data_IF_017961598545
#
_entry.id   IF_017961598545
#
_cell.length_a   1.000
_cell.length_b   1.000
_cell.length_c   1.000
_cell.angle_alpha   90.00
_cell.angle_beta   90.00
_cell.angle_gamma   90.00
#
_symmetry.space_group_name_H-M   'P 1'
#
loop_
_entity.id
_entity.type
_entity.pdbx_description
1 polymer ?
#
# COMPACT_ATOMS: atom_id res chain seq x y z
N UNK A 1 -24.34 -51.58 -10.85
CA UNK A 1 -25.29 -50.61 -10.93
C UNK A 1 -25.61 -49.71 -9.60
N UNK A 2 -26.28 -50.68 -8.64
CA UNK A 2 -26.46 -49.84 -7.50
C UNK A 2 -25.38 -49.26 -6.76
N UNK A 3 -24.35 -50.43 -6.89
CA UNK A 3 -23.16 -50.21 -6.18
C UNK A 3 -22.18 -48.93 -6.95
N UNK A 4 -22.56 -48.47 -7.95
CA UNK A 4 -21.71 -47.70 -8.71
C UNK A 4 -22.11 -46.29 -8.63
N UNK A 5 -23.49 -46.35 -8.29
CA UNK A 5 -24.56 -44.86 -8.17
C UNK A 5 -24.21 -44.57 -7.09
N UNK A 6 -23.96 -45.38 -5.85
CA UNK A 6 -24.06 -45.15 -4.18
C UNK A 6 -21.88 -44.61 -4.19
N UNK A 7 -21.18 -45.09 -4.80
CA UNK A 7 -19.67 -44.01 -5.25
C UNK A 7 -19.88 -43.24 -5.66
N UNK A 8 -20.39 -43.13 -6.70
CA UNK A 8 -20.52 -41.67 -7.75
C UNK A 8 -21.18 -40.56 -6.07
N UNK A 9 -22.45 -40.93 -5.86
CA UNK A 9 -23.08 -39.86 -4.87
C UNK A 9 -22.39 -39.20 -3.23
N UNK A 10 -21.08 -40.49 -2.98
CA UNK A 10 -20.60 -39.62 -1.79
C UNK A 10 -19.50 -38.98 -2.83
N UNK A 11 -18.71 -39.68 -3.93
CA UNK A 11 -17.59 -38.09 -4.41
C UNK A 11 -18.53 -37.29 -4.26
N UNK A 12 -19.44 -36.30 -4.72
CA UNK A 12 -20.19 -35.46 -5.05
C UNK A 12 -20.67 -34.81 -3.75
N UNK A 13 -20.71 -35.32 -2.51
CA UNK A 13 -21.28 -34.57 -1.60
C UNK A 13 -19.74 -34.40 -0.90
N UNK A 14 -18.51 -34.76 -1.24
CA UNK A 14 -17.14 -34.79 -0.45
C UNK A 14 -17.03 -33.37 -1.26
N UNK A 15 -17.12 -32.90 -2.14
CA UNK A 15 -16.71 -31.64 -3.36
C UNK A 15 -17.53 -30.57 -2.71
N UNK A 16 -18.59 -30.63 -2.11
CA UNK A 16 -19.67 -29.37 -2.37
C UNK A 16 -19.21 -29.43 -0.60
N UNK A 17 -18.97 -29.68 0.18
CA UNK A 17 -18.59 -29.23 1.85
C UNK A 17 -17.21 -29.30 1.27
N UNK A 18 -16.19 -29.04 0.50
CA UNK A 18 -15.21 -28.19 0.55
C UNK A 18 -14.98 -27.09 0.18
N UNK A 19 -15.96 -26.88 -1.06
CA UNK A 19 -15.92 -25.96 -1.31
C UNK A 19 -16.86 -24.78 -0.71
N UNK A 20 -17.84 -25.33 0.14
CA UNK A 20 -18.66 -24.45 1.62
C UNK A 20 -17.76 -24.21 2.26
N UNK A 21 -16.56 -24.85 2.58
CA UNK A 21 -15.66 -24.54 3.83
C UNK A 21 -14.64 -23.25 3.20
N UNK A 22 -14.50 -23.71 1.68
CA UNK A 22 -13.47 -22.58 1.41
C UNK A 22 -13.66 -21.45 1.16
N UNK A 23 -14.97 -21.10 1.02
CA UNK A 23 -16.02 -19.83 1.15
C UNK A 23 -15.78 -19.45 2.48
N UNK A 24 -16.53 -20.37 3.18
CA UNK A 24 -16.37 -19.32 4.85
C UNK A 24 -14.98 -18.75 5.02
N UNK A 25 -13.47 -19.68 4.86
CA UNK A 25 -12.36 -18.67 4.84
C UNK A 25 -11.68 -17.91 3.75
N UNK A 26 -12.31 -17.74 2.80
CA UNK A 26 -12.55 -16.59 2.16
C UNK A 26 -13.36 -15.39 2.43
N UNK A 27 -14.71 -15.43 2.86
CA UNK A 27 -15.42 -14.52 3.92
C UNK A 27 -14.55 -14.13 5.04
N UNK A 28 -13.91 -15.04 5.81
CA UNK A 28 -13.38 -14.61 6.69
C UNK A 28 -12.47 -13.75 6.61
N UNK A 29 -11.44 -13.96 5.57
CA UNK A 29 -10.77 -13.24 5.28
C UNK A 29 -11.03 -11.95 4.82
N UNK A 30 -12.07 -11.78 3.82
CA UNK A 30 -12.70 -10.68 3.17
C UNK A 30 -12.94 -9.28 4.63
N UNK A 31 -13.16 -10.16 5.32
CA UNK A 31 -13.75 -9.55 6.17
C UNK A 31 -12.21 -9.01 7.13
N UNK A 32 -11.47 -9.88 7.70
CA UNK A 32 -10.03 -9.46 8.30
C UNK A 32 -9.61 -8.17 7.06
N UNK A 33 -9.52 -8.44 6.02
CA UNK A 33 -9.05 -6.80 5.47
C UNK A 33 -9.80 -5.88 5.26
N UNK A 34 -11.08 -5.86 5.15
CA UNK A 34 -12.25 -4.90 5.11
C UNK A 34 -11.62 -4.13 6.90
N UNK A 35 -11.88 -4.92 7.96
CA UNK A 35 -11.40 -4.24 9.20
C UNK A 35 -10.01 -3.54 9.16
N UNK A 36 -9.01 -4.00 8.78
CA UNK A 36 -7.68 -3.39 8.20
C UNK A 36 -7.88 -2.30 7.70
N UNK A 37 -8.08 -2.14 6.37
CA UNK A 37 -8.79 -0.84 5.76
C UNK A 37 -9.67 0.11 6.12
N UNK A 38 -10.96 -0.23 7.18
CA UNK A 38 -11.74 0.54 7.87
C UNK A 38 -11.00 1.08 9.66
N UNK A 39 -9.97 0.49 10.01
CA UNK A 39 -9.39 0.49 11.08
C UNK A 39 -8.30 1.72 11.27
N UNK A 40 -7.39 1.47 9.45
CA UNK A 40 -6.41 2.41 9.12
C UNK A 40 -7.36 4.29 8.65
N UNK A 41 -8.33 3.78 8.00
CA UNK A 41 -9.06 5.04 7.37
C UNK A 41 -9.22 5.22 8.24
N UNK A 42 -9.95 5.22 9.29
CA UNK A 42 -10.84 5.80 10.78
C UNK A 42 -9.72 6.34 11.50
N UNK A 43 -8.54 6.00 11.30
CA UNK A 43 -7.49 6.20 12.45
C UNK A 43 -7.20 5.68 13.90
N UNK A 44 -8.28 4.42 14.08
CA UNK A 44 -8.42 3.77 14.94
C UNK A 44 -7.38 2.50 14.74
N UNK A 45 -6.27 2.43 14.92
CA UNK A 45 -5.78 1.64 14.69
C UNK A 45 -5.46 0.42 15.19
N UNK A 46 -6.14 0.48 16.88
CA UNK A 46 -6.71 -0.71 17.72
C UNK A 46 -7.53 -1.96 17.39
N UNK A 47 -8.59 -1.03 16.31
CA UNK A 47 -9.46 -2.17 15.60
C UNK A 47 -8.82 -3.76 15.06
N UNK A 48 -7.83 -3.41 14.54
CA UNK A 48 -7.57 -4.33 13.68
C UNK A 48 -6.10 -5.18 14.42
N UNK A 49 -6.04 -5.27 15.50
CA UNK A 49 -5.03 -6.05 16.38
C UNK A 49 -5.75 -7.30 16.35
N UNK A 50 -7.05 -7.55 16.43
CA UNK A 50 -7.78 -8.88 16.60
C UNK A 50 -7.46 -9.50 15.09
N UNK A 51 -7.35 -8.99 14.34
CA UNK A 51 -6.71 -9.82 12.91
C UNK A 51 -5.59 -10.51 12.79
N UNK A 52 -4.70 -9.94 13.28
CA UNK A 52 -3.34 -10.15 13.64
C UNK A 52 -3.04 -11.30 14.43
N UNK A 53 -1.93 -12.03 13.89
CA UNK A 53 -1.42 -13.26 14.65
C UNK A 53 -0.93 -13.13 15.50
N UNK A 54 -0.52 -13.95 16.49
CA UNK A 54 0.39 -13.75 18.11
C UNK A 54 1.89 -13.31 17.55
N UNK A 55 2.42 -14.36 16.70
CA UNK A 55 3.64 -13.80 15.74
C UNK A 55 3.67 -13.03 14.39
N UNK A 56 2.59 -12.05 14.44
CA UNK A 56 2.68 -11.35 13.19
C UNK A 56 3.91 -10.66 13.06
N UNK A 57 4.33 -10.45 12.06
CA UNK A 57 5.56 -9.54 11.04
C UNK A 57 5.03 -8.37 10.40
N UNK A 58 5.67 -7.70 10.12
CA UNK A 58 4.96 -6.32 8.80
C UNK A 58 6.43 -6.08 8.47
N UNK A 59 6.24 -5.69 6.95
CA UNK A 59 7.21 -4.47 6.16
C UNK A 59 6.56 -3.44 5.88
N UNK A 60 5.72 -2.21 6.10
CA UNK A 60 5.10 -1.42 5.68
C UNK A 60 5.96 -1.11 4.64
N UNK A 61 5.69 0.04 3.15
CA UNK A 61 6.23 0.68 2.68
C UNK A 61 7.27 1.63 3.02
N UNK A 62 7.43 2.27 4.41
CA UNK A 62 8.51 2.84 4.96
C UNK A 62 9.79 1.97 5.25
N UNK A 63 9.46 0.49 4.97
CA UNK A 63 10.75 -0.15 5.11
C UNK A 63 11.07 -0.55 6.65
N UNK A 64 10.17 0.01 7.62
CA UNK A 64 10.27 -0.19 8.68
C UNK A 64 10.21 -1.48 9.40
N UNK A 65 10.75 -2.43 10.65
CA UNK A 65 9.98 -3.76 10.52
C UNK A 65 9.23 -3.84 12.02
N UNK A 66 8.21 -4.48 12.06
CA UNK A 66 7.33 -4.60 12.85
C UNK A 66 7.17 -5.56 13.55
N UNK A 67 7.49 -6.24 14.46
CA UNK A 67 7.71 -7.33 15.42
C UNK A 67 6.71 -7.45 16.36
N UNK A 68 5.66 -7.47 15.92
CA UNK A 68 4.35 -7.68 16.84
C UNK A 68 3.15 -7.18 16.30
N UNK A 69 2.29 -7.74 16.77
CA UNK A 69 1.15 -6.95 16.85
C UNK A 69 0.90 -5.36 17.46
N UNK A 70 1.57 -5.55 18.56
CA UNK A 70 1.69 -4.45 19.78
C UNK A 70 2.45 -3.58 18.89
N UNK A 71 3.02 -3.86 18.55
CA UNK A 71 3.66 -2.62 17.70
C UNK A 71 3.11 -1.83 16.30
N UNK A 72 1.81 -2.66 16.13
CA UNK A 72 1.26 -1.77 14.94
C UNK A 72 0.51 -0.53 15.06
N UNK A 73 -0.66 -0.22 16.06
CA UNK A 73 -1.05 0.84 16.83
C UNK A 73 0.22 2.22 16.72
N UNK A 74 1.46 1.60 17.47
CA UNK A 74 2.26 2.71 18.28
C UNK A 74 3.31 3.53 16.39
N UNK A 75 3.48 2.16 15.54
CA UNK A 75 3.59 2.44 14.24
C UNK A 75 2.92 3.80 13.47
N UNK A 76 1.46 3.13 13.53
CA UNK A 76 0.37 4.47 13.11
C UNK A 76 0.74 5.43 13.42
N UNK A 77 0.26 5.75 15.09
CA UNK A 77 1.05 7.15 15.40
C UNK A 77 1.90 7.62 15.50
N UNK A 78 3.26 7.19 15.46
CA UNK A 78 4.22 7.51 15.60
C UNK A 78 4.65 8.68 14.03
N UNK A 79 3.97 8.28 12.86
CA UNK A 79 3.51 8.97 11.62
C UNK A 79 2.73 10.13 11.40
N UNK A 80 1.44 9.32 11.49
CA UNK A 80 0.05 10.11 11.58
C UNK A 80 -0.64 10.67 12.55
N UNK A 81 -1.23 12.22 12.32
CA UNK A 81 -1.68 12.42 13.93
C UNK A 81 -2.18 14.02 13.22
N UNK A 82 -3.01 14.83 13.67
CA UNK A 82 -3.19 15.92 13.60
C UNK A 82 -2.29 17.20 13.51
N UNK A 83 -1.25 16.82 14.73
CA UNK A 83 0.09 17.28 14.77
C UNK A 83 1.29 17.54 14.38
N UNK A 84 1.05 16.10 13.04
CA UNK A 84 2.15 15.72 12.48
C UNK A 84 2.39 16.25 11.08
N UNK A 85 3.38 15.81 10.33
CA UNK A 85 3.53 16.18 9.01
C UNK A 85 2.64 15.21 8.31
N UNK A 86 2.46 14.09 8.30
CA UNK A 86 1.65 12.78 8.00
C UNK A 86 0.23 12.78 8.53
N UNK A 87 -1.08 13.69 8.06
CA UNK A 87 -1.98 14.16 8.64
C UNK A 87 -2.65 12.91 9.14
N UNK A 88 -2.59 12.40 7.48
CA UNK A 88 -4.06 11.17 7.44
C UNK A 88 -3.45 10.08 6.49
N UNK A 89 -3.77 9.01 6.40
CA UNK A 89 -3.83 7.75 5.62
C UNK A 89 -5.38 7.42 5.16
N UNK A 90 -4.73 7.37 3.80
CA UNK A 90 -6.30 6.51 3.52
C UNK A 90 -5.82 5.15 2.60
N UNK A 91 -6.44 3.79 3.32
CA UNK A 91 -5.77 3.07 2.25
C UNK A 91 -6.98 2.16 1.20
N UNK A 92 -6.82 1.39 0.60
CA UNK A 92 -7.56 0.45 -0.25
C UNK A 92 -7.02 -0.84 -0.92
N UNK A 93 -7.27 -1.84 -0.85
CA UNK A 93 -6.42 -3.06 -1.33
C UNK A 93 -7.70 -4.22 -1.99
N UNK A 94 -7.09 -4.62 -2.95
CA UNK A 94 -8.30 -5.76 -4.17
C UNK A 94 -6.91 -6.91 -4.31
N UNK A 95 -7.21 -7.47 -3.84
CA UNK A 95 -6.51 -8.94 -3.87
C UNK A 95 -6.47 -9.24 -5.33
N UNK A 96 -5.51 -9.57 -6.17
CA UNK A 96 -5.21 -9.94 -7.71
C UNK A 96 -5.62 -11.51 -7.74
N UNK A 97 -6.08 -12.79 -5.95
CA UNK A 97 -6.01 -13.94 -6.53
C UNK A 97 -7.43 -13.82 -5.09
N UNK A 98 -7.99 -15.07 -5.13
CA UNK A 98 -8.75 -15.40 -3.55
C UNK A 98 -7.28 -16.21 -3.17
N UNK A 99 -7.71 -16.00 -1.82
CA UNK A 99 -6.43 -17.06 -0.75
C UNK A 99 -5.45 -18.23 -1.64
N UNK A 100 -4.72 -18.37 -1.72
CA UNK A 100 -4.14 -19.79 -2.15
C UNK A 100 -3.91 -21.01 -0.93
N UNK A 101 -5.05 -21.60 -0.59
CA UNK A 101 -5.22 -22.31 0.74
C UNK A 101 -4.21 -23.34 0.10
N UNK A 102 -3.40 -23.78 1.84
CA UNK A 102 -2.45 -24.82 2.03
C UNK A 102 -3.53 -26.33 1.71
N UNK A 103 -3.07 -27.22 1.25
CA UNK A 103 -3.95 -28.63 1.18
C UNK A 103 -4.48 -29.10 2.89
N UNK A 104 -3.75 -28.84 3.89
CA UNK A 104 -4.63 -29.14 4.77
C UNK A 104 -5.80 -28.16 5.74
N UNK A 105 -5.43 -26.51 5.36
CA UNK A 105 -6.26 -25.57 5.59
C UNK A 105 -6.15 -24.86 6.61
N UNK A 106 -4.84 -25.05 6.71
CA UNK A 106 -3.84 -24.13 7.87
C UNK A 106 -3.45 -23.17 7.71
N UNK A 107 -3.20 -22.97 6.29
CA UNK A 107 -2.43 -21.55 6.17
C UNK A 107 -2.29 -20.94 4.67
N UNK A 108 -2.52 -19.92 4.19
CA UNK A 108 -2.64 -19.68 2.94
C UNK A 108 -1.42 -18.40 2.35
N UNK A 109 -1.86 -18.20 1.31
CA UNK A 109 -1.15 -16.65 0.60
C UNK A 109 -1.84 -15.74 -0.06
N UNK A 110 -2.09 -14.87 -0.07
CA UNK A 110 -2.40 -13.57 -0.63
C UNK A 110 -1.88 -12.85 -1.14
N UNK A 111 -2.04 -12.33 -2.40
CA UNK A 111 -1.12 -11.00 -2.97
C UNK A 111 -2.14 -10.32 -3.59
N UNK A 112 -1.99 -8.52 -3.79
CA UNK A 112 -2.55 -8.06 -4.63
C UNK A 112 -2.11 -6.81 -4.62
N UNK A 113 -3.02 -5.71 -4.89
CA UNK A 113 -2.72 -3.95 -5.16
C UNK A 113 -3.13 -3.29 -4.26
N UNK A 114 -2.81 -2.42 -4.03
CA UNK A 114 -3.24 -1.22 -2.96
C UNK A 114 -3.41 0.30 -3.61
N UNK A 115 -3.85 1.14 -3.10
CA UNK A 115 -3.78 2.94 -3.26
C UNK A 115 -3.90 3.45 -1.67
N UNK A 116 -2.44 3.85 -1.91
CA UNK A 116 -2.36 4.43 -0.19
C UNK A 116 -2.31 5.96 -0.33
N UNK A 117 -3.34 6.74 0.39
CA UNK A 117 -3.65 8.14 -0.08
C UNK A 117 -2.84 9.10 1.41
N UNK A 118 -1.76 9.65 1.02
CA UNK A 118 -1.62 10.32 2.00
C UNK A 118 -2.00 11.68 2.05
N UNK A 119 -2.65 12.20 3.49
CA UNK A 119 -2.55 13.64 3.16
C UNK A 119 -1.54 14.27 4.46
N UNK A 120 -1.06 15.43 3.77
CA UNK A 120 -0.07 16.52 4.38
C UNK A 120 -0.75 17.18 5.25
N UNK A 121 -0.34 17.92 6.41
CA UNK A 121 -0.43 19.07 6.86
C UNK A 121 -0.50 20.39 6.26
N UNK A 122 0.14 20.33 5.24
CA UNK A 122 0.31 22.00 4.54
C UNK A 122 -1.22 21.48 3.27
N UNK A 123 -1.64 20.60 3.53
CA UNK A 123 -3.42 20.23 2.54
C UNK A 123 -3.07 19.79 0.95
N UNK A 124 -1.64 19.51 0.67
CA UNK A 124 -1.49 18.44 -0.52
C UNK A 124 -1.44 17.06 -0.05
N UNK A 125 -2.05 16.13 -1.24
CA UNK A 125 -2.64 14.89 -1.15
C UNK A 125 -1.73 13.81 -2.13
N UNK A 126 -0.96 13.02 -1.88
CA UNK A 126 -0.20 11.77 -2.58
C UNK A 126 -0.82 10.91 -2.64
N UNK A 127 -1.19 9.85 -3.72
CA UNK A 127 -1.65 8.46 -4.12
C UNK A 127 -0.80 7.65 -4.14
N UNK A 128 -0.27 6.63 -3.70
CA UNK A 128 1.35 6.29 -4.27
C UNK A 128 0.22 4.35 -4.35
N UNK A 129 0.71 4.07 -5.28
CA UNK A 129 0.62 2.34 -5.96
C UNK A 129 1.21 1.99 -5.12
N UNK A 130 0.25 0.40 -4.15
CA UNK A 130 1.24 -0.15 -4.03
C UNK A 130 0.88 -1.78 -3.96
N UNK A 131 2.12 -2.65 -4.21
CA UNK A 131 2.07 -4.22 -3.94
C UNK A 131 2.06 -4.72 -2.22
N UNK A 132 1.35 -6.18 -2.56
CA UNK A 132 1.73 -6.53 -0.96
C UNK A 132 1.71 -7.79 -0.99
N UNK A 133 2.24 -8.98 -0.32
CA UNK A 133 1.83 -10.09 -0.12
C UNK A 133 1.53 -10.28 1.45
N UNK A 134 1.28 -10.99 1.53
CA UNK A 134 0.54 -11.68 2.87
C UNK A 134 0.30 -12.86 3.32
N UNK A 135 0.78 -13.87 4.22
CA UNK A 135 0.73 -15.48 4.84
C UNK A 135 -0.23 -15.29 5.61
N UNK A 136 -1.52 -15.50 5.43
CA UNK A 136 -2.81 -16.04 6.76
C UNK A 136 -2.23 -17.35 7.56
N UNK A 137 -2.69 -17.82 8.66
CA UNK A 137 -2.67 -19.08 9.49
C UNK A 137 -3.94 -19.16 10.07
N UNK A 138 -4.09 -20.60 10.22
CA UNK A 138 -5.32 -20.71 11.10
C UNK A 138 -4.68 -20.67 12.67
N UNK A 139 -5.44 -20.01 13.81
CA UNK A 139 -4.53 -19.84 14.81
C UNK A 139 -6.13 -19.74 15.96
N UNK A 140 -6.23 -20.38 16.68
CA UNK A 140 -7.13 -20.88 17.94
C UNK A 140 -8.70 -20.61 17.67
N UNK A 141 -8.33 -21.49 16.07
CA UNK A 141 -10.01 -21.83 15.24
C UNK A 141 -10.50 -20.27 14.72
N UNK A 142 -9.38 -19.53 14.71
CA UNK A 142 -9.76 -18.23 13.65
C UNK A 142 -8.99 -18.25 12.86
N UNK A 143 -9.23 -17.50 11.66
CA UNK A 143 -7.80 -16.98 10.11
C UNK A 143 -7.00 -16.08 10.35
N UNK A 144 -5.70 -16.04 11.36
CA UNK A 144 -5.32 -14.79 11.45
C UNK A 144 -3.96 -14.00 9.95
N UNK A 145 -3.85 -13.05 9.94
CA UNK A 145 -2.63 -12.23 9.40
C UNK A 145 -1.19 -12.74 10.06
N UNK A 146 -0.63 -13.53 9.34
CA UNK A 146 0.60 -13.71 10.16
C UNK A 146 1.92 -12.59 9.93
N UNK A 147 2.07 -12.50 8.30
CA UNK A 147 2.95 -11.24 8.07
C UNK A 147 2.16 -10.73 6.54
N UNK A 148 3.00 -9.80 6.67
CA UNK A 148 2.23 -8.82 5.28
C UNK A 148 4.33 -8.02 4.83
N UNK A 149 4.09 -8.26 3.70
CA UNK A 149 4.74 -6.99 2.95
C UNK A 149 4.06 -6.15 2.26
N UNK A 150 4.67 -5.00 2.00
CA UNK A 150 3.97 -3.62 1.22
C UNK A 150 5.26 -3.28 0.69
N UNK A 151 4.94 -2.82 -0.60
CA UNK A 151 6.34 -1.54 -1.11
C UNK A 151 5.64 -1.04 -2.11
N UNK A 152 5.72 -0.55 -2.63
CA UNK A 152 5.51 0.77 -4.44
C UNK A 152 6.94 0.91 -5.15
N UNK A 153 6.67 0.95 -6.32
CA UNK A 153 7.27 1.03 -7.33
C UNK A 153 8.43 2.83 -7.02
N UNK A 154 9.65 2.48 -6.36
CA UNK A 154 10.31 4.00 -6.28
C UNK A 154 10.11 4.70 -7.46
N UNK A 155 10.23 4.31 -8.81
CA UNK A 155 10.64 4.83 -10.09
C UNK A 155 9.00 6.02 -10.26
N UNK A 156 8.19 4.93 -9.99
CA UNK A 156 6.45 5.94 -10.39
C UNK A 156 6.50 6.20 -8.90
N UNK A 157 7.00 7.52 -8.65
CA UNK A 157 6.47 8.09 -7.23
C UNK A 157 5.92 9.54 -7.31
N UNK A 158 4.76 9.85 -6.77
CA UNK A 158 4.43 11.14 -7.20
C UNK A 158 5.40 12.09 -6.21
N UNK A 159 5.70 11.80 -5.66
CA UNK A 159 6.97 12.84 -4.72
C UNK A 159 8.38 13.29 -5.89
N UNK A 160 8.54 11.64 -6.23
CA UNK A 160 9.81 12.05 -7.51
C UNK A 160 9.12 12.92 -8.53
N UNK A 161 8.50 12.73 -9.75
CA UNK A 161 7.98 13.41 -10.13
C UNK A 161 7.56 14.75 -9.69
N UNK A 162 7.08 15.22 -8.59
CA UNK A 162 6.68 16.80 -8.24
C UNK A 162 8.16 17.14 -8.15
N UNK A 163 9.83 16.88 -7.10
CA UNK A 163 10.91 17.32 -7.09
C UNK A 163 11.68 17.31 -8.65
N UNK A 164 11.31 16.41 -9.36
CA UNK A 164 11.39 16.22 -11.15
C UNK A 164 11.07 17.90 -11.59
N UNK A 165 9.36 17.90 -11.60
CA UNK A 165 9.09 19.26 -12.23
C UNK A 165 9.34 20.14 -11.33
N UNK A 166 9.89 20.63 -10.17
CA UNK A 166 10.12 21.41 -9.74
C UNK A 166 11.87 21.74 -10.17
N UNK A 167 12.43 20.96 -9.88
CA UNK A 167 13.58 21.04 -11.01
C UNK A 167 13.98 21.80 -12.68
N UNK A 168 12.83 21.19 -12.82
CA UNK A 168 12.97 21.41 -14.37
C UNK A 168 12.41 22.89 -14.46
N UNK A 169 11.25 23.07 -13.59
CA UNK A 169 10.97 24.86 -13.80
C UNK A 169 11.95 25.42 -13.30
N UNK A 170 12.62 25.27 -11.93
CA UNK A 170 13.75 26.41 -11.50
C UNK A 170 14.68 25.95 -12.33
N UNK A 171 15.31 25.33 -13.58
CA UNK A 171 16.38 25.40 -14.46
C UNK A 171 16.11 26.34 -15.78
N UNK A 172 14.40 26.06 -16.00
CA UNK A 172 13.56 26.31 -17.46
C UNK A 172 13.93 28.01 -16.68
N UNK A 173 13.44 28.28 -15.52
CA UNK A 173 13.26 29.65 -15.04
C UNK A 173 14.89 30.16 -15.03
N UNK A 174 15.50 30.33 -13.99
CA UNK A 174 16.91 29.96 -14.33
C UNK A 174 17.65 30.57 -15.30
N UNK A 175 17.46 29.74 -16.35
CA UNK A 175 18.32 29.42 -18.07
C UNK A 175 17.25 30.84 -18.72
N UNK A 176 15.83 30.92 -18.70
CA UNK A 176 15.18 31.75 -19.29
C UNK A 176 15.48 33.54 -18.57
N UNK A 177 15.75 33.39 -17.68
CA UNK A 177 16.05 34.45 -16.97
C UNK A 177 17.89 34.69 -17.25
N UNK A 178 18.93 33.92 -17.03
CA UNK A 178 20.21 34.07 -16.64
C UNK A 178 20.32 34.53 -18.79
N UNK A 179 19.37 33.73 -19.56
CA UNK A 179 19.77 34.31 -21.23
C UNK A 179 19.39 35.86 -21.45
N UNK A 180 18.15 36.04 -20.79
CA UNK A 180 17.53 37.27 -21.10
C UNK A 180 19.02 39.07 -20.43
N UNK A 181 19.26 38.18 -19.14
CA UNK A 181 20.07 39.24 -18.73
C UNK A 181 21.62 39.26 -19.85
N UNK A 182 21.59 37.87 -19.93
CA UNK A 182 22.87 37.99 -20.54
C UNK A 182 23.04 38.96 -22.02
N UNK A 183 22.00 38.92 -22.93
CA UNK A 183 21.61 39.26 -23.96
C UNK A 183 21.22 40.50 -24.04
N UNK A 184 20.95 40.81 -22.64
CA UNK A 184 20.32 42.31 -22.39
C UNK A 184 22.11 43.36 -22.15
N UNK A 185 22.83 42.72 -21.41
CA UNK A 185 24.19 43.13 -20.96
C UNK A 185 25.10 42.95 -22.06
N UNK A 186 25.30 42.04 -23.17
CA UNK A 186 25.93 41.79 -24.45
C UNK A 186 24.94 43.38 -25.30
N UNK A 187 23.85 43.61 -25.40
CA UNK A 187 22.65 44.87 -26.24
C UNK A 187 23.70 45.87 -25.54
N UNK A 188 23.90 46.40 -24.57
CA UNK A 188 24.34 47.15 -24.04
C UNK A 188 25.46 48.01 -23.99
N UNK A 189 26.47 46.83 -24.14
CA UNK A 189 28.30 46.88 -24.59
C UNK A 189 27.96 46.87 -25.84
N UNK A 190 27.51 46.08 -26.91
CA UNK A 190 27.84 46.61 -28.39
C UNK A 190 27.19 48.07 -28.30
N UNK A 191 26.22 48.69 -27.79
CA UNK A 191 25.29 50.02 -27.98
C UNK A 191 26.73 51.03 -27.72
N UNK A 192 27.31 51.07 -26.68
CA UNK A 192 28.16 51.57 -25.98
C UNK A 192 29.64 51.67 -27.03
N UNK A 193 29.92 50.67 -27.22
CA UNK A 193 30.71 50.45 -28.29
C UNK A 193 30.80 51.31 -30.18
N UNK A 194 29.72 51.18 -30.05
CA UNK A 194 29.16 51.65 -31.66
C UNK A 194 29.20 53.34 -31.22
N UNK A 195 28.65 54.05 -29.80
CA UNK A 195 29.08 55.14 -30.09
C UNK A 195 30.64 55.93 -29.87
N UNK A 196 31.72 55.08 -29.59
CA UNK A 196 32.88 55.36 -29.50
C UNK A 196 34.07 55.14 -30.56
N UNK A 197 33.13 54.48 -32.24
CA UNK A 197 33.65 53.95 -33.00
C UNK A 197 32.74 55.66 -34.09
#
# INVERSE_FOLDING_TARGET
MKKTLVLLLALFSINAFASDQDEAIHQELRQALGLIESSINSGDYDKMLPVFSKDFRATPITQEFIKGKEEVSPYFHSWFGPDKFLKKLTISFTPDVETELSADKTWGVVYGKGVEKYQLSDGRSYDFATRWTATVVLEDGHWKIRTIHMGTNFTDNPLLNEARNAFKKALYGTGAGGLLAGLGLGFLMWRKKRKSA
#
